data_IF_531522133178
#
_entry.id   IF_531522133178
#
_cell.length_a   1.000
_cell.length_b   1.000
_cell.length_c   1.000
_cell.angle_alpha   90.00
_cell.angle_beta   90.00
_cell.angle_gamma   90.00
#
_symmetry.space_group_name_H-M   'P 1'
#
loop_
_entity.id
_entity.type
_entity.pdbx_description
1 polymer ?
#
# COMPACT_ATOMS: atom_id res chain seq x y z
N UNK A 1 -15.80 13.21 -9.22
CA UNK A 1 -14.94 12.07 -10.62
C UNK A 1 -13.67 12.52 -10.58
N UNK A 2 -13.48 13.69 -10.57
CA UNK A 2 -11.79 13.88 -11.17
C UNK A 2 -10.45 13.67 -9.69
N UNK A 3 -11.26 13.90 -8.76
CA UNK A 3 -10.27 12.84 -7.70
C UNK A 3 -9.76 11.76 -7.54
N UNK A 4 -10.92 10.93 -8.10
CA UNK A 4 -10.64 9.26 -7.91
C UNK A 4 -9.75 9.01 -8.81
N UNK A 5 -9.88 9.96 -9.93
CA UNK A 5 -9.21 9.09 -11.37
C UNK A 5 -7.56 9.78 -11.05
N UNK A 6 -7.22 10.48 -10.47
CA UNK A 6 -6.15 11.05 -10.33
C UNK A 6 -5.33 10.17 -9.26
N UNK A 7 -6.15 9.78 -8.28
CA UNK A 7 -5.55 8.83 -7.20
C UNK A 7 -5.33 7.55 -7.72
N UNK A 8 -5.94 6.91 -8.88
CA UNK A 8 -5.92 5.60 -9.42
C UNK A 8 -4.85 5.39 -10.32
N UNK A 9 -4.83 6.85 -11.15
CA UNK A 9 -3.40 6.73 -11.70
C UNK A 9 -2.25 6.87 -11.49
N UNK A 10 -2.05 7.59 -10.05
CA UNK A 10 -0.84 7.91 -9.48
C UNK A 10 -0.57 6.81 -8.61
N UNK A 11 -1.81 5.50 -8.48
CA UNK A 11 -1.17 4.31 -7.86
C UNK A 11 -0.44 3.36 -8.38
N UNK A 12 -1.21 3.63 -9.67
CA UNK A 12 -0.31 2.47 -11.14
C UNK A 12 0.99 2.66 -11.19
N UNK A 13 1.17 4.06 -11.28
CA UNK A 13 2.39 4.49 -11.40
C UNK A 13 3.45 4.54 -10.37
N UNK A 14 3.08 4.67 -8.81
CA UNK A 14 3.62 4.43 -7.85
C UNK A 14 4.22 2.81 -7.79
N UNK A 15 2.81 1.59 -8.07
CA UNK A 15 3.10 0.57 -7.85
C UNK A 15 4.39 -0.30 -9.22
N UNK A 16 4.24 0.78 -10.39
CA UNK A 16 5.16 0.15 -11.29
C UNK A 16 6.50 0.90 -11.25
N UNK A 17 6.76 1.81 -10.33
CA UNK A 17 7.99 2.61 -10.04
C UNK A 17 8.69 1.48 -8.53
N UNK A 18 7.82 0.81 -7.79
CA UNK A 18 8.38 -0.18 -7.09
C UNK A 18 8.90 -1.20 -7.76
N UNK A 19 8.24 -1.35 -8.84
CA UNK A 19 8.52 -3.04 -9.78
C UNK A 19 9.87 -2.44 -10.36
N UNK A 20 9.82 -1.48 -10.50
CA UNK A 20 11.07 -0.91 -12.03
C UNK A 20 12.32 -1.16 -11.32
N UNK A 21 13.35 -1.15 -12.05
CA UNK A 21 14.56 -0.50 -11.57
C UNK A 21 14.99 0.97 -11.21
N UNK A 22 14.28 1.87 -9.82
CA UNK A 22 14.19 3.38 -9.60
C UNK A 22 15.30 3.62 -8.46
N UNK A 23 15.87 4.29 -8.73
CA UNK A 23 16.71 4.90 -7.28
C UNK A 23 16.19 4.64 -6.14
N UNK A 24 16.58 3.74 -5.16
CA UNK A 24 15.92 3.73 -3.68
C UNK A 24 15.54 4.98 -2.89
N UNK A 25 16.01 6.17 -3.69
CA UNK A 25 14.90 6.87 -3.09
C UNK A 25 13.59 7.53 -3.36
N UNK A 26 13.52 6.69 -4.60
CA UNK A 26 12.61 7.13 -5.38
C UNK A 26 11.43 6.24 -5.21
N UNK A 27 11.93 5.00 -4.92
CA UNK A 27 10.91 3.42 -4.55
C UNK A 27 10.81 3.85 -2.81
N UNK A 28 11.49 4.16 -1.93
CA UNK A 28 11.26 4.73 -0.37
C UNK A 28 9.95 5.50 -0.59
N UNK A 29 10.11 6.68 -1.13
CA UNK A 29 9.04 7.80 -1.51
C UNK A 29 7.67 7.24 -1.99
N UNK A 30 7.67 6.24 -2.82
CA UNK A 30 6.56 5.54 -3.45
C UNK A 30 5.75 4.29 -2.60
N UNK A 31 6.32 3.84 -1.99
CA UNK A 31 5.89 3.43 -0.77
C UNK A 31 5.49 3.54 0.23
N UNK A 32 5.99 4.94 0.70
CA UNK A 32 5.54 5.93 1.96
C UNK A 32 4.31 6.40 1.31
N UNK A 33 3.96 6.86 0.28
CA UNK A 33 2.86 7.38 0.07
C UNK A 33 1.79 6.61 -0.50
N UNK A 34 2.00 5.52 -1.12
CA UNK A 34 1.38 3.75 -0.79
C UNK A 34 0.61 3.72 0.59
N UNK A 35 1.52 3.83 1.45
CA UNK A 35 1.41 3.37 3.11
C UNK A 35 0.62 5.00 3.33
N UNK A 36 0.65 5.90 3.20
CA UNK A 36 -0.52 7.26 3.76
C UNK A 36 -1.37 6.85 3.03
N UNK A 37 -1.52 7.11 1.87
CA UNK A 37 -2.79 6.84 0.94
C UNK A 37 -3.92 5.16 1.62
N UNK A 38 -3.27 4.65 2.05
CA UNK A 38 -4.24 3.25 3.09
C UNK A 38 -4.41 3.66 3.86
N UNK A 39 -3.39 4.58 4.83
CA UNK A 39 -3.88 4.92 6.09
C UNK A 39 -4.89 5.93 6.68
N UNK A 40 -5.00 6.76 5.29
CA UNK A 40 -5.56 7.95 5.21
C UNK A 40 -6.77 8.02 4.39
N UNK A 41 -6.61 7.42 3.07
CA UNK A 41 -7.62 6.95 2.47
C UNK A 41 -9.07 6.14 2.95
N UNK A 42 -10.12 6.80 1.55
CA UNK A 42 -11.33 6.49 1.81
C UNK A 42 -11.46 4.75 1.33
N UNK A 43 -11.59 3.62 1.34
CA UNK A 43 -12.21 2.63 0.86
C UNK A 43 -11.96 1.86 -0.03
N UNK A 44 -12.57 2.79 -1.18
CA UNK A 44 -12.32 2.80 -2.78
C UNK A 44 -10.37 2.86 -2.75
N UNK A 45 -9.96 3.69 -2.28
CA UNK A 45 -8.57 4.11 -2.71
C UNK A 45 -8.11 2.99 -1.45
N UNK A 46 -7.99 2.47 -0.62
CA UNK A 46 -7.77 1.33 0.04
C UNK A 46 -7.69 0.27 -0.98
N UNK A 47 -8.70 -0.46 -1.87
CA UNK A 47 -9.12 -1.42 -2.56
C UNK A 47 -8.03 -1.14 -3.70
N UNK A 48 -8.32 -0.04 -4.61
CA UNK A 48 -6.91 0.27 -5.48
C UNK A 48 -5.71 -0.28 -4.70
N UNK A 49 -4.91 0.43 -3.90
CA UNK A 49 -3.93 -0.22 -3.83
C UNK A 49 -3.49 -1.35 -3.28
N UNK A 50 -4.33 -2.42 -3.02
CA UNK A 50 -4.17 -3.86 -2.82
C UNK A 50 -4.34 -4.54 -4.07
N UNK A 51 -5.34 -4.01 -5.31
CA UNK A 51 -5.25 -4.34 -6.18
C UNK A 51 -4.39 -4.07 -7.37
N UNK A 52 -3.81 -3.14 -7.23
CA UNK A 52 -3.07 -2.41 -8.61
C UNK A 52 -1.36 -2.42 -7.36
N UNK A 53 -1.51 -2.43 -6.53
CA UNK A 53 0.04 -2.66 -5.72
C UNK A 53 0.29 -4.48 -5.44
N UNK A 54 1.40 -5.08 -6.79
CA UNK A 54 1.96 -6.42 -6.75
C UNK A 54 2.46 -6.60 -4.97
N UNK A 55 1.54 -7.58 -3.97
CA UNK A 55 2.36 -7.96 -2.68
C UNK A 55 3.66 -8.71 -2.69
N UNK A 56 3.63 -8.97 -3.64
CA UNK A 56 5.08 -10.31 -3.50
C UNK A 56 6.30 -9.06 -3.77
N UNK A 57 6.24 -7.88 -4.69
CA UNK A 57 7.00 -7.19 -4.90
C UNK A 57 7.45 -6.59 -3.47
N UNK A 58 6.04 -6.35 -2.83
CA UNK A 58 6.14 -5.32 -1.67
C UNK A 58 6.74 -6.23 -0.73
N UNK A 59 6.85 -7.56 -0.37
CA UNK A 59 7.38 -8.95 0.12
C UNK A 59 8.89 -8.18 -0.05
N UNK A 60 9.13 -8.72 -1.15
CA UNK A 60 10.56 -8.71 -1.73
C UNK A 60 11.40 -7.41 -0.91
N UNK A 61 10.37 -6.51 -1.33
CA UNK A 61 11.41 -5.00 -0.61
C UNK A 61 11.17 -4.75 0.98
N UNK A 62 10.77 -5.39 1.46
CA UNK A 62 10.70 -5.69 3.09
C UNK A 62 12.33 -6.36 3.61
N UNK A 63 13.08 -6.85 2.58
CA UNK A 63 14.31 -7.72 2.97
C UNK A 63 15.47 -6.49 1.87
N UNK A 64 15.20 -5.48 1.68
CA UNK A 64 16.08 -4.29 0.63
C UNK A 64 16.81 -4.26 1.36
N UNK A 65 18.36 -3.94 1.03
CA UNK A 65 19.58 -3.56 1.82
C UNK A 65 19.20 -2.21 2.12
N UNK A 66 18.08 -0.99 1.34
CA UNK A 66 18.01 -0.03 2.00
C UNK A 66 17.21 0.11 3.22
N UNK A 67 17.63 0.70 4.36
CA UNK A 67 16.53 0.50 5.09
C UNK A 67 15.45 1.14 5.13
N UNK A 68 15.47 1.91 4.55
CA UNK A 68 14.45 3.10 4.11
C UNK A 68 13.15 2.55 3.39
N UNK A 69 13.48 1.66 2.54
CA UNK A 69 12.82 1.24 1.37
C UNK A 69 12.33 -0.18 2.67
N UNK A 70 12.97 -0.90 3.17
CA UNK A 70 12.43 -2.26 3.39
C UNK A 70 11.71 -1.49 4.73
N UNK A 71 11.68 -1.07 6.09
CA UNK A 71 10.94 -0.03 6.60
C UNK A 71 9.62 0.12 5.99
N UNK A 72 9.49 1.12 5.01
CA UNK A 72 8.41 1.33 4.79
C UNK A 72 7.55 0.18 3.40
N UNK A 73 8.44 -0.91 3.08
CA UNK A 73 7.58 -1.99 2.42
C UNK A 73 6.80 -2.75 3.73
N UNK A 74 7.42 -3.08 4.45
CA UNK A 74 7.14 -3.33 6.10
C UNK A 74 5.65 -3.09 6.64
N UNK A 75 5.27 -1.99 6.68
CA UNK A 75 4.54 -0.96 7.02
C UNK A 75 3.57 -0.87 6.16
N UNK A 76 3.71 -0.88 4.59
CA UNK A 76 2.45 -1.47 3.67
C UNK A 76 2.39 -2.43 3.33
N UNK A 77 2.87 -3.57 3.57
CA UNK A 77 2.87 -5.18 3.34
C UNK A 77 1.46 -5.20 4.29
N UNK A 78 0.80 -5.39 5.44
CA UNK A 78 0.09 -5.83 6.04
C UNK A 78 -1.43 -5.35 5.22
N UNK A 79 -1.31 -3.85 4.87
CA UNK A 79 -2.62 -3.23 4.40
C UNK A 79 -3.00 -4.02 3.03
N UNK A 80 -1.76 -5.04 2.28
CA UNK A 80 -1.86 -4.94 0.90
C UNK A 80 -2.28 -6.62 0.61
N UNK A 81 -1.75 -7.29 1.73
CA UNK A 81 -1.98 -8.88 2.26
C UNK A 81 -3.21 -9.10 3.01
N UNK A 82 -3.58 -8.28 3.95
CA UNK A 82 -4.34 -8.24 4.94
C UNK A 82 -5.91 -8.38 3.68
N UNK A 83 -6.39 -8.88 3.59
CA UNK A 83 -8.07 -8.90 3.09
C UNK A 83 -8.61 -7.84 4.31
N UNK A 84 -9.84 -7.06 3.68
CA UNK A 84 -10.19 -6.11 4.64
C UNK A 84 -11.42 -7.21 5.55
N UNK A 85 -10.85 -7.27 6.31
CA UNK A 85 -12.29 -8.30 7.36
C UNK A 85 -13.70 -7.21 7.32
N UNK A 86 -14.11 -7.96 6.79
CA UNK A 86 -15.63 -7.14 6.02
C UNK A 86 -15.80 -6.64 7.81
N UNK A 87 -16.52 -5.32 7.78
CA UNK A 87 -17.09 -4.78 8.91
C UNK A 87 -18.38 -5.59 9.34
N UNK A 88 -18.15 -6.34 10.99
CA UNK A 88 -18.94 -7.23 11.62
C UNK A 88 -18.75 -6.65 13.08
N UNK A 89 -19.37 -6.09 13.89
CA UNK A 89 -18.89 -5.69 15.21
C UNK A 89 -19.03 -6.03 16.15
N UNK A 90 -17.38 -6.19 16.61
CA UNK A 90 -17.22 -6.89 18.45
C UNK A 90 -18.53 -5.74 19.02
N UNK A 91 -19.48 -6.15 19.32
CA UNK A 91 -20.74 -6.27 20.32
C UNK A 91 -20.03 -7.75 21.03
N UNK A 92 -19.24 -7.25 21.55
CA UNK A 92 -19.08 -8.48 22.39
C UNK A 92 -19.09 -8.36 24.27
N UNK A 93 -20.96 -8.08 24.07
CA UNK A 93 -21.89 -8.33 25.42
C UNK A 93 -22.36 -9.29 25.44
N UNK A 94 -22.04 -10.26 26.63
CA UNK A 94 -22.02 -11.35 27.88
C UNK A 94 -21.55 -12.24 27.12
N UNK A 95 -21.07 -13.56 28.15
CA UNK A 95 -21.80 -13.54 29.68
C UNK A 95 -20.97 -13.11 30.37
#
# INVERSE_FOLDING_TARGET
NHEQILSSDFIAKASEAISSTKPDAVVQNMLHLLFKLVENGDETTRQQVQELVAAEKVEELTRHNNPGVASNAKKLLPHIVAPQLGGTGFEGKGA
#
